data_IF_634923554261
#
_entry.id   IF_634923554261
#
_cell.length_a   1.000
_cell.length_b   1.000
_cell.length_c   1.000
_cell.angle_alpha   90.00
_cell.angle_beta   90.00
_cell.angle_gamma   90.00
#
_symmetry.space_group_name_H-M   'P 1'
#
loop_
_entity.id
_entity.type
_entity.pdbx_description
1 polymer ?
#
# COMPACT_ATOMS: atom_id res chain seq x y z
N UNK A 1 24.07 -23.05 14.66
CA UNK A 1 24.76 -22.16 14.20
C UNK A 1 23.51 -21.22 13.37
N UNK A 2 23.63 -20.39 13.27
CA UNK A 2 22.35 -19.49 12.72
C UNK A 2 22.59 -19.76 11.63
N UNK A 3 21.33 -19.93 10.38
CA UNK A 3 22.33 -20.21 8.91
C UNK A 3 21.83 -18.65 8.22
N UNK A 4 23.19 -18.03 7.74
CA UNK A 4 22.87 -16.73 6.89
C UNK A 4 22.07 -16.94 6.05
N UNK A 5 21.14 -15.93 5.98
CA UNK A 5 19.97 -15.31 5.08
C UNK A 5 20.75 -15.52 3.79
N UNK A 6 20.28 -16.40 2.45
CA UNK A 6 20.28 -16.53 1.44
C UNK A 6 19.46 -15.60 0.19
N UNK A 7 20.47 -14.74 -0.67
CA UNK A 7 20.11 -14.27 -1.51
C UNK A 7 19.65 -14.30 -2.40
N UNK A 8 18.53 -14.04 -3.39
CA UNK A 8 18.69 -14.27 -4.68
C UNK A 8 17.82 -13.17 -5.45
N UNK A 9 18.27 -12.75 -6.85
CA UNK A 9 17.28 -12.00 -7.33
C UNK A 9 16.52 -13.27 -7.81
N UNK A 10 15.23 -12.22 -8.26
CA UNK A 10 14.30 -13.71 -8.90
C UNK A 10 12.85 -12.24 -9.70
N UNK A 11 12.05 -13.11 -10.11
CA UNK A 11 10.67 -12.56 -10.62
C UNK A 11 9.57 -13.22 -9.57
N UNK A 12 9.32 -12.29 -9.06
CA UNK A 12 8.15 -12.79 -7.61
C UNK A 12 6.89 -12.37 -8.14
N UNK A 13 5.96 -13.31 -8.08
CA UNK A 13 4.76 -13.09 -8.67
C UNK A 13 3.51 -12.94 -7.19
N UNK A 14 2.60 -12.47 -6.86
CA UNK A 14 1.66 -12.32 -6.01
C UNK A 14 0.72 -12.50 -7.28
N UNK A 15 -0.40 -13.49 -6.28
CA UNK A 15 -1.66 -13.50 -6.70
C UNK A 15 -2.71 -12.93 -5.48
N UNK A 16 -4.04 -13.08 -5.92
CA UNK A 16 -5.18 -12.31 -5.25
C UNK A 16 -6.75 -13.52 -6.19
N UNK A 17 -7.75 -13.85 -5.10
CA UNK A 17 -8.29 -13.90 -5.20
C UNK A 17 -9.76 -13.15 -5.16
N UNK A 18 -10.32 -12.97 -6.69
CA UNK A 18 -11.15 -11.57 -6.72
C UNK A 18 -12.65 -12.21 -6.08
N UNK A 19 -12.64 -11.10 -4.57
CA UNK A 19 -13.80 -11.65 -4.11
C UNK A 19 -14.30 -12.89 -2.64
N UNK A 20 -12.67 -13.73 -2.78
CA UNK A 20 -12.58 -14.45 -1.41
C UNK A 20 -13.04 -14.34 -0.28
N UNK A 21 -12.78 -12.83 -0.08
CA UNK A 21 -13.13 -12.58 1.92
C UNK A 21 -14.96 -12.42 2.06
N UNK A 22 -15.54 -12.29 0.82
CA UNK A 22 -16.77 -12.52 0.31
C UNK A 22 -17.55 -14.23 0.64
N UNK A 23 -16.48 -14.82 0.04
CA UNK A 23 -17.02 -16.22 -0.34
C UNK A 23 -16.82 -16.87 1.00
N UNK A 24 -15.77 -16.90 1.92
CA UNK A 24 -15.39 -17.38 2.77
C UNK A 24 -16.59 -16.91 4.09
N UNK A 25 -17.01 -15.50 4.33
CA UNK A 25 -17.94 -15.00 5.24
C UNK A 25 -19.59 -16.07 4.94
N UNK A 26 -19.55 -16.00 3.63
CA UNK A 26 -21.33 -16.81 3.17
C UNK A 26 -21.22 -18.12 3.66
N UNK A 27 -19.89 -18.82 2.94
CA UNK A 27 -19.41 -20.55 3.03
C UNK A 27 -18.17 -20.53 2.83
N UNK A 28 -17.70 -21.08 4.67
CA UNK A 28 -16.73 -21.30 4.73
C UNK A 28 -16.08 -22.66 4.16
N UNK A 29 -16.87 -23.87 4.21
CA UNK A 29 -16.15 -24.84 3.33
C UNK A 29 -16.18 -24.88 1.82
N UNK A 30 -16.86 -23.92 0.97
CA UNK A 30 -16.79 -24.24 -0.01
C UNK A 30 -15.57 -22.92 -0.46
N UNK A 31 -14.97 -21.97 0.07
CA UNK A 31 -13.80 -21.20 0.43
C UNK A 31 -12.55 -22.15 1.06
N UNK A 32 -12.43 -23.19 1.64
CA UNK A 32 -11.69 -23.97 1.73
C UNK A 32 -11.36 -24.81 0.81
N UNK A 33 -12.44 -25.40 0.05
CA UNK A 33 -12.28 -26.33 -1.39
C UNK A 33 -11.97 -25.22 -2.49
N UNK A 34 -12.13 -24.25 -2.49
CA UNK A 34 -11.89 -23.18 -3.69
C UNK A 34 -10.02 -23.39 -3.46
N UNK A 35 -9.32 -22.92 -2.23
CA UNK A 35 -7.94 -23.62 -2.03
C UNK A 35 -7.26 -24.39 -2.39
N UNK A 36 -8.02 -25.14 -1.95
CA UNK A 36 -7.47 -26.53 -2.52
C UNK A 36 -7.58 -27.04 -3.87
N UNK A 37 -8.61 -26.48 -4.80
CA UNK A 37 -8.77 -26.38 -6.10
C UNK A 37 -7.73 -25.53 -6.44
N UNK A 38 -7.58 -24.33 -6.18
CA UNK A 38 -6.15 -23.60 -6.76
C UNK A 38 -5.23 -24.39 -6.75
N UNK A 39 -4.98 -24.61 -5.51
CA UNK A 39 -3.47 -25.20 -5.24
C UNK A 39 -3.01 -26.69 -6.17
N UNK A 40 -4.33 -27.46 -6.60
CA UNK A 40 -4.03 -28.88 -7.16
C UNK A 40 -4.06 -28.30 -8.85
N UNK A 41 -4.66 -26.73 -9.46
CA UNK A 41 -4.49 -26.34 -10.35
C UNK A 41 -3.49 -25.60 -10.95
N UNK A 42 -2.84 -25.04 -9.96
CA UNK A 42 -1.59 -23.95 -10.59
C UNK A 42 -0.68 -24.68 -10.02
N UNK A 43 -0.17 -25.56 -9.00
CA UNK A 43 1.44 -26.08 -8.65
C UNK A 43 1.84 -26.61 -9.95
N UNK A 44 1.13 -27.54 -10.90
CA UNK A 44 1.53 -28.17 -11.79
C UNK A 44 1.97 -27.54 -13.09
N UNK A 45 1.61 -26.33 -13.27
CA UNK A 45 1.46 -24.95 -13.97
C UNK A 45 2.98 -24.09 -13.17
N UNK A 46 3.01 -24.27 -12.17
CA UNK A 46 4.09 -23.08 -11.94
C UNK A 46 5.19 -24.28 -11.92
N UNK A 47 5.35 -25.45 -11.63
CA UNK A 47 6.61 -26.67 -11.40
C UNK A 47 6.76 -26.34 -13.35
N UNK A 48 6.24 -26.37 -14.33
CA UNK A 48 6.29 -26.60 -15.54
C UNK A 48 6.88 -25.39 -16.36
N UNK A 49 6.99 -24.01 -15.24
CA UNK A 49 7.96 -22.93 -15.68
C UNK A 49 8.88 -22.87 -14.84
N UNK A 50 9.19 -24.02 -14.62
CA UNK A 50 10.54 -23.55 -13.28
C UNK A 50 10.38 -22.72 -12.02
N UNK A 51 9.25 -22.44 -11.29
CA UNK A 51 8.23 -21.35 -10.77
C UNK A 51 8.77 -22.52 -9.19
N UNK A 52 9.00 -21.92 -8.34
CA UNK A 52 9.43 -21.99 -6.60
C UNK A 52 7.51 -21.50 -6.05
N UNK A 53 6.92 -22.40 -5.64
CA UNK A 53 5.84 -22.08 -4.46
C UNK A 53 6.37 -21.79 -3.41
N UNK A 54 6.48 -20.99 -2.98
CA UNK A 54 7.25 -20.33 -1.82
C UNK A 54 6.30 -20.46 -0.55
N UNK A 55 5.18 -19.24 -0.76
CA UNK A 55 4.31 -19.60 0.31
C UNK A 55 2.64 -19.41 0.02
N UNK A 56 1.97 -19.38 1.11
CA UNK A 56 0.27 -19.04 0.71
C UNK A 56 -0.14 -17.88 1.99
N UNK A 57 -0.82 -17.08 1.85
CA UNK A 57 -0.91 -15.50 2.65
C UNK A 57 -2.65 -15.42 2.07
N UNK A 58 -3.34 -16.24 2.94
CA UNK A 58 -4.53 -16.45 3.38
C UNK A 58 -4.95 -16.94 1.73
N UNK A 59 -5.70 -16.15 0.72
CA UNK A 59 -6.18 -16.87 -0.45
C UNK A 59 -5.31 -16.29 -1.48
N UNK A 60 -3.89 -15.50 -1.16
CA UNK A 60 -3.30 -15.47 -2.36
C UNK A 60 -1.82 -16.05 -2.43
N UNK A 61 -1.10 -16.22 -3.16
CA UNK A 61 0.18 -16.84 -3.15
C UNK A 61 1.34 -16.01 -3.60
N UNK A 62 2.11 -16.72 -2.87
CA UNK A 62 3.91 -15.97 -3.22
C UNK A 62 4.98 -16.80 -3.92
N UNK A 63 4.98 -16.85 -5.07
CA UNK A 63 5.57 -17.61 -5.97
C UNK A 63 6.95 -16.61 -6.49
N UNK A 64 8.34 -18.13 -7.14
CA UNK A 64 9.37 -16.78 -7.50
C UNK A 64 9.93 -17.86 -8.80
N UNK A 65 10.57 -16.99 -9.39
CA UNK A 65 11.10 -17.65 -10.81
C UNK A 65 12.33 -16.80 -11.00
N UNK A 66 12.99 -17.16 -11.61
CA UNK A 66 14.53 -16.98 -12.24
C UNK A 66 14.56 -16.40 -12.82
N UNK A 67 13.49 -16.07 -13.79
CA UNK A 67 13.28 -15.41 -15.02
C UNK A 67 11.83 -14.44 -14.85
N UNK A 68 11.88 -13.28 -15.78
CA UNK A 68 11.07 -12.47 -15.91
C UNK A 68 9.96 -13.10 -16.61
N UNK A 69 10.77 -14.09 -17.84
CA UNK A 69 10.01 -14.48 -19.10
C UNK A 69 9.21 -15.62 -18.48
N UNK A 70 9.42 -16.72 -17.60
CA UNK A 70 8.78 -17.54 -16.80
C UNK A 70 7.80 -17.09 -15.94
N UNK A 71 8.11 -16.35 -14.98
CA UNK A 71 6.78 -15.85 -14.45
C UNK A 71 5.76 -15.26 -14.93
N UNK A 72 6.31 -14.19 -16.46
CA UNK A 72 4.96 -13.96 -17.39
C UNK A 72 4.02 -14.69 -17.94
N UNK A 73 4.76 -16.13 -18.47
CA UNK A 73 4.20 -16.64 -19.06
C UNK A 73 3.44 -18.07 -18.08
N UNK A 74 4.17 -18.31 -17.15
CA UNK A 74 3.04 -19.07 -16.20
C UNK A 74 2.39 -17.78 -15.97
N UNK A 75 1.88 -16.54 -15.19
CA UNK A 75 0.60 -15.91 -14.84
C UNK A 75 0.12 -16.03 -16.07
N UNK A 76 0.56 -15.88 -17.23
CA UNK A 76 -0.79 -16.24 -18.76
C UNK A 76 -1.54 -17.33 -18.77
N UNK A 77 -0.42 -18.70 -17.93
CA UNK A 77 -1.41 -19.64 -18.72
C UNK A 77 -1.97 -19.62 -17.21
N UNK A 78 -2.04 -19.19 -16.08
CA UNK A 78 -2.59 -19.67 -14.62
C UNK A 78 -3.90 -18.90 -15.50
N UNK A 79 -3.77 -17.57 -15.90
CA UNK A 79 -4.81 -16.98 -16.43
C UNK A 79 -6.16 -17.67 -17.25
N UNK A 80 -5.30 -17.91 -18.47
CA UNK A 80 -6.28 -19.27 -19.26
C UNK A 80 -6.83 -20.45 -18.54
N UNK A 81 -6.03 -20.90 -17.39
CA UNK A 81 -6.77 -22.18 -16.93
C UNK A 81 -8.05 -21.83 -15.85
N UNK A 82 -7.38 -20.72 -15.42
CA UNK A 82 -8.33 -20.64 -14.01
C UNK A 82 -10.27 -19.53 -14.73
N UNK A 83 -10.13 -19.14 -15.65
CA UNK A 83 -10.48 -18.83 -16.19
C UNK A 83 -12.13 -19.38 -16.83
N UNK A 84 -12.19 -20.96 -16.21
CA UNK A 84 -13.83 -21.84 -16.29
C UNK A 84 -13.59 -22.12 -15.46
N UNK A 85 -13.25 -21.75 -13.97
CA UNK A 85 -13.39 -22.16 -12.88
C UNK A 85 -14.09 -21.46 -11.90
N UNK A 86 -15.41 -21.94 -11.62
CA UNK A 86 -16.09 -20.65 -10.48
C UNK A 86 -15.56 -20.12 -9.57
N UNK A 87 -15.78 -18.71 -9.11
CA UNK A 87 -15.08 -18.33 -8.05
C UNK A 87 -13.51 -17.45 -7.83
N UNK A 88 -13.07 -18.62 -8.92
CA UNK A 88 -11.02 -18.51 -8.86
C UNK A 88 -11.14 -17.82 -10.05
N UNK A 89 -11.19 -16.04 -9.71
CA UNK A 89 -10.93 -14.89 -10.59
C UNK A 89 -9.56 -14.43 -10.18
N UNK A 90 -8.47 -14.50 -10.53
CA UNK A 90 -7.11 -13.99 -10.17
C UNK A 90 -7.07 -12.65 -10.14
N UNK A 91 -6.54 -11.48 -9.55
CA UNK A 91 -5.16 -10.62 -9.61
C UNK A 91 -3.98 -11.42 -9.73
N UNK A 92 -3.17 -10.71 -10.48
CA UNK A 92 -1.58 -11.63 -10.58
C UNK A 92 -0.86 -10.01 -11.00
N UNK A 93 -0.13 -10.05 -9.86
CA UNK A 93 1.08 -8.80 -9.84
C UNK A 93 2.69 -9.43 -9.84
N UNK A 94 3.51 -8.75 -10.88
CA UNK A 94 4.87 -9.38 -10.89
C UNK A 94 6.34 -7.89 -10.38
N UNK A 95 6.69 -8.34 -10.02
CA UNK A 95 7.93 -7.95 -9.89
C UNK A 95 9.31 -8.10 -9.79
N UNK A 96 10.16 -7.56 -10.02
CA UNK A 96 11.60 -8.14 -10.02
C UNK A 96 12.18 -7.64 -9.46
N UNK A 97 12.87 -8.40 -8.29
CA UNK A 97 14.00 -8.17 -7.01
C UNK A 97 14.58 -8.97 -6.21
N UNK A 98 15.15 -8.99 -5.42
CA UNK A 98 15.30 -9.66 -3.97
C UNK A 98 14.98 -10.12 -3.12
N UNK A 99 14.69 -11.53 -3.24
CA UNK A 99 14.42 -12.35 -2.37
C UNK A 99 15.11 -13.10 -1.33
N UNK A 100 14.83 -12.49 0.11
CA UNK A 100 15.76 -13.14 1.41
C UNK A 100 15.20 -14.72 1.86
N UNK A 101 15.84 -15.36 2.29
CA UNK A 101 15.45 -16.46 2.91
C UNK A 101 15.62 -16.72 4.11
N UNK A 102 14.94 -16.60 4.81
CA UNK A 102 15.84 -16.91 6.75
C UNK A 102 14.72 -18.09 6.92
N UNK A 103 15.78 -19.59 7.17
CA UNK A 103 14.92 -20.68 7.17
C UNK A 103 14.02 -21.04 6.38
N UNK A 104 12.62 -21.35 6.44
CA UNK A 104 11.72 -21.97 5.91
C UNK A 104 10.86 -20.21 5.27
N UNK A 105 11.54 -19.23 5.27
CA UNK A 105 10.47 -17.81 5.88
C UNK A 105 11.34 -16.99 4.33
N UNK A 106 9.83 -16.19 3.47
CA UNK A 106 10.72 -15.35 2.45
C UNK A 106 10.35 -13.75 3.12
N UNK A 107 11.89 -12.72 3.10
CA UNK A 107 10.61 -12.01 3.47
C UNK A 107 11.91 -10.43 2.91
N UNK A 108 11.68 -9.40 2.68
CA UNK A 108 12.45 -8.58 1.36
C UNK A 108 11.69 -7.25 1.12
N UNK A 109 12.11 -6.18 0.65
CA UNK A 109 11.21 -4.73 0.60
C UNK A 109 10.57 -5.26 -0.61
N UNK A 110 11.37 -5.85 -1.71
CA UNK A 110 11.03 -6.36 -2.94
C UNK A 110 9.94 -7.34 -3.61
N UNK A 111 9.88 -7.75 -2.34
CA UNK A 111 8.82 -8.99 -2.18
C UNK A 111 7.22 -8.20 -1.34
N UNK A 112 7.56 -7.21 -0.64
CA UNK A 112 6.38 -6.34 -0.21
C UNK A 112 6.24 -5.18 -1.43
N UNK A 113 6.85 -4.92 -2.22
CA UNK A 113 6.90 -4.32 -3.54
C UNK A 113 5.80 -5.45 -4.53
N UNK A 114 6.23 -6.17 -4.38
CA UNK A 114 5.81 -7.07 -5.11
C UNK A 114 3.91 -7.18 -4.98
N UNK A 115 3.44 -7.41 -3.63
CA UNK A 115 2.50 -7.84 -2.90
C UNK A 115 1.48 -6.73 -3.60
N UNK A 116 2.78 -5.08 -3.53
CA UNK A 116 1.66 -4.31 -3.96
C UNK A 116 1.24 -3.35 -5.22
N UNK A 117 2.02 -4.78 -6.14
CA UNK A 117 1.57 -4.28 -7.93
C UNK A 117 0.69 -4.85 -7.87
N UNK A 118 -0.08 -6.28 -7.28
CA UNK A 118 -1.29 -6.92 -7.44
C UNK A 118 -2.48 -6.58 -7.80
N UNK A 119 -2.64 -5.50 -6.38
CA UNK A 119 -4.25 -4.49 -6.82
C UNK A 119 -3.93 -3.60 -7.96
N UNK A 120 -2.95 -3.29 -8.55
CA UNK A 120 -3.32 -2.12 -9.96
C UNK A 120 -3.24 -3.49 -11.10
N UNK A 121 -3.98 -5.14 -10.61
CA UNK A 121 -4.03 -5.40 -11.71
C UNK A 121 -5.77 -5.51 -11.92
N UNK A 122 -6.42 -5.95 -13.38
CA UNK A 122 -7.93 -6.21 -12.95
C UNK A 122 -8.23 -7.48 -12.63
N UNK A 123 -9.60 -7.70 -12.46
CA UNK A 123 -9.56 -9.41 -12.10
C UNK A 123 -9.26 -10.12 -13.22
N UNK A 124 -9.04 -10.99 -13.81
CA UNK A 124 -7.41 -11.90 -14.59
C UNK A 124 -7.16 -11.09 -15.40
N UNK A 125 -6.56 -10.42 -14.76
CA UNK A 125 -5.70 -9.27 -15.76
C UNK A 125 -4.18 -9.83 -14.76
N UNK A 126 -2.86 -8.86 -15.50
CA UNK A 126 -1.70 -9.35 -14.96
C UNK A 126 -0.91 -7.60 -14.79
N UNK A 127 -0.57 -7.42 -13.73
CA UNK A 127 -0.30 -5.92 -13.75
C UNK A 127 1.66 -6.50 -13.32
N UNK A 128 2.35 -5.76 -13.78
CA UNK A 128 3.77 -5.79 -13.62
C UNK A 128 4.56 -4.73 -13.49
N UNK A 129 5.90 -4.85 -12.96
CA UNK A 129 6.59 -3.28 -12.86
C UNK A 129 7.54 -3.35 -13.95
N UNK A 130 8.09 -1.96 -13.71
CA UNK A 130 8.98 -1.01 -14.84
C UNK A 130 9.99 -2.44 -14.88
N UNK A 131 11.00 -2.76 -14.13
CA UNK A 131 11.80 -4.15 -14.47
C UNK A 131 11.31 -4.82 -15.53
N UNK A 132 9.75 -5.71 -14.91
CA UNK A 132 9.60 -6.74 -15.80
C UNK A 132 9.19 -6.52 -17.25
N UNK A 133 8.52 -4.67 -17.43
CA UNK A 133 7.86 -4.44 -18.49
C UNK A 133 9.35 -4.33 -19.30
N UNK A 134 10.21 -3.85 -19.15
CA UNK A 134 12.10 -3.63 -19.52
C UNK A 134 12.24 -4.91 -19.88
N UNK A 135 11.57 -6.12 -19.60
CA UNK A 135 11.97 -7.73 -20.58
C UNK A 135 11.22 -8.07 -21.44
N UNK A 136 10.34 -7.26 -21.59
CA UNK A 136 9.31 -7.92 -22.16
C UNK A 136 8.89 -7.24 -23.46
N UNK A 137 9.39 -5.50 -23.17
CA UNK A 137 9.43 -4.64 -24.56
C UNK A 137 10.24 -4.71 -25.45
N UNK A 138 11.10 -5.71 -25.63
CA UNK A 138 11.40 -6.37 -26.75
C UNK A 138 10.77 -7.28 -27.93
N UNK A 139 9.79 -7.97 -27.21
CA UNK A 139 9.47 -9.25 -27.53
C UNK A 139 7.57 -8.52 -28.19
N UNK A 140 7.25 -8.54 -29.58
CA UNK A 140 6.00 -7.90 -29.84
C UNK A 140 5.05 -9.05 -29.81
N UNK A 141 5.07 -10.41 -29.21
CA UNK A 141 3.92 -10.26 -28.50
C UNK A 141 2.98 -10.27 -27.29
N UNK A 142 4.59 -9.16 -26.57
CA UNK A 142 3.67 -9.09 -25.39
C UNK A 142 3.45 -7.08 -25.78
N UNK A 143 2.14 -6.57 -25.29
CA UNK A 143 1.33 -5.34 -25.25
C UNK A 143 1.58 -5.12 -23.80
N UNK A 144 2.35 -4.01 -23.29
CA UNK A 144 1.65 -3.27 -22.44
C UNK A 144 0.93 -2.08 -21.93
N UNK A 145 0.29 -1.73 -20.99
CA UNK A 145 -0.03 -0.27 -21.12
C UNK A 145 0.50 0.18 -19.86
N UNK A 146 0.71 1.51 -19.37
CA UNK A 146 1.34 1.99 -18.56
C UNK A 146 0.07 2.32 -17.16
N UNK A 147 0.01 2.47 -16.26
CA UNK A 147 -1.01 2.41 -15.17
C UNK A 147 -0.58 3.58 -14.31
N UNK A 148 0.85 3.50 -14.13
CA UNK A 148 1.26 4.96 -13.05
C UNK A 148 2.35 4.21 -12.22
N UNK A 149 2.67 5.28 -11.07
CA UNK A 149 3.24 4.60 -9.78
C UNK A 149 2.47 4.82 -8.44
N UNK A 150 2.76 3.36 -8.51
CA UNK A 150 1.82 3.05 -7.05
C UNK A 150 2.67 3.42 -6.03
N UNK A 151 1.25 4.61 -5.14
CA UNK A 151 2.29 4.99 -3.70
C UNK A 151 2.40 3.89 -3.05
N UNK A 152 3.46 3.60 -2.71
CA UNK A 152 4.15 2.42 -2.28
C UNK A 152 4.67 2.97 -0.69
N UNK A 153 4.00 3.22 0.30
CA UNK A 153 4.30 3.52 2.13
C UNK A 153 5.55 2.56 2.20
N UNK A 154 6.37 3.07 2.41
CA UNK A 154 7.82 2.38 3.39
C UNK A 154 8.81 2.05 2.31
N UNK A 155 8.66 1.90 0.92
CA UNK A 155 9.36 2.21 -0.32
C UNK A 155 10.21 3.15 -0.72
N UNK A 156 11.23 3.45 -0.62
CA UNK A 156 11.99 4.61 -0.75
C UNK A 156 12.07 4.49 -2.52
N UNK A 157 12.54 3.21 -3.35
CA UNK A 157 12.26 3.64 -4.46
C UNK A 157 11.04 3.35 -5.21
N UNK A 158 11.19 4.38 -6.17
CA UNK A 158 10.08 5.11 -7.44
C UNK A 158 10.00 3.37 -8.03
N UNK A 159 8.41 2.91 -8.04
CA UNK A 159 7.80 1.62 -8.94
C UNK A 159 6.85 1.83 -9.93
N UNK A 160 7.75 1.93 -11.17
CA UNK A 160 5.99 2.49 -12.45
C UNK A 160 5.35 0.90 -12.11
N UNK A 161 3.89 0.52 -12.67
CA UNK A 161 3.31 -0.01 -12.81
C UNK A 161 2.75 0.15 -14.43
N UNK A 162 2.47 -1.32 -14.73
CA UNK A 162 2.06 -1.46 -16.47
C UNK A 162 1.24 -3.05 -16.23
N UNK A 163 0.19 -2.85 -16.75
CA UNK A 163 -0.53 -4.32 -17.12
C UNK A 163 -0.12 -4.71 -18.61
N UNK A 164 -0.33 -6.27 -18.50
CA UNK A 164 -0.17 -6.66 -19.95
C UNK A 164 -1.70 -6.93 -20.64
N UNK A 165 -1.53 -6.53 -22.01
CA UNK A 165 -2.94 -6.13 -22.54
C UNK A 165 -3.17 -7.15 -23.79
N UNK A 166 -1.68 -8.11 -24.15
CA UNK A 166 -2.12 -9.30 -25.17
C UNK A 166 -2.12 -10.38 -24.62
N UNK A 167 -2.50 -11.42 -25.05
CA UNK A 167 -2.49 -12.70 -24.67
C UNK A 167 -4.40 -12.89 -24.23
N UNK A 168 -5.18 -12.03 -24.41
CA UNK A 168 -6.40 -11.94 -23.99
C UNK A 168 -6.43 -11.48 -22.84
N UNK A 169 -5.87 -10.73 -22.48
CA UNK A 169 -5.81 -10.77 -20.94
C UNK A 169 -6.38 -9.03 -21.09
N UNK A 170 -7.45 -8.51 -19.94
CA UNK A 170 -8.25 -7.24 -19.44
C UNK A 170 -6.85 -6.32 -19.41
N UNK A 171 -7.20 -5.21 -20.08
CA UNK A 171 -6.79 -3.90 -19.41
C UNK A 171 -7.40 -3.49 -17.95
N UNK A 172 -6.35 -2.91 -17.30
CA UNK A 172 -6.76 -2.56 -15.81
C UNK A 172 -7.48 -1.07 -15.81
N UNK A 173 -8.50 -0.70 -15.53
CA UNK A 173 -9.23 -0.09 -14.85
C UNK A 173 -8.86 0.73 -13.53
N UNK A 174 -8.17 2.36 -13.95
CA UNK A 174 -7.66 2.40 -12.57
C UNK A 174 -9.03 3.60 -12.09
N UNK A 175 -10.21 3.58 -12.83
CA UNK A 175 -10.63 3.96 -11.90
C UNK A 175 -11.67 2.72 -10.76
N UNK A 176 -11.22 1.11 -10.97
CA UNK A 176 -11.62 0.22 -10.13
C UNK A 176 -10.83 0.28 -9.24
N UNK A 177 -9.55 0.31 -9.61
CA UNK A 177 -8.19 0.00 -8.69
C UNK A 177 -8.51 0.77 -7.42
N UNK A 178 -8.84 0.51 -6.04
CA UNK A 178 -8.64 1.12 -5.01
C UNK A 178 -7.40 1.52 -4.11
N UNK A 179 -6.23 1.13 -4.88
CA UNK A 179 -4.92 1.35 -4.81
C UNK A 179 -4.42 2.87 -5.33
N UNK A 180 -3.83 3.25 -4.08
CA UNK A 180 -3.71 4.72 -4.25
C UNK A 180 -2.54 4.91 -5.62
N UNK A 181 -2.33 6.12 -6.49
CA UNK A 181 -1.50 6.44 -7.42
C UNK A 181 -0.58 7.51 -6.73
N UNK A 182 0.42 7.78 -7.21
CA UNK A 182 1.17 8.94 -7.28
C UNK A 182 0.40 9.71 -8.03
N UNK A 183 0.46 11.27 -8.25
CA UNK A 183 -0.24 12.05 -9.36
C UNK A 183 0.93 12.24 -10.07
N UNK A 184 0.65 12.12 -11.74
CA UNK A 184 1.40 12.26 -12.97
C UNK A 184 1.67 13.78 -12.89
N UNK A 185 3.27 14.05 -12.72
CA UNK A 185 3.40 15.20 -12.86
C UNK A 185 3.80 15.21 -14.56
N UNK A 186 3.16 16.35 -14.75
CA UNK A 186 2.62 16.59 -16.24
C UNK A 186 3.87 16.83 -16.68
N UNK A 187 4.74 16.58 -17.61
CA UNK A 187 5.43 16.84 -18.30
C UNK A 187 5.39 17.92 -19.42
N UNK A 188 4.87 19.42 -18.56
CA UNK A 188 4.48 20.14 -20.06
C UNK A 188 5.61 21.48 -20.31
N UNK A 189 6.11 21.28 -21.38
CA UNK A 189 6.33 21.93 -22.73
C UNK A 189 6.19 23.97 -22.09
N UNK A 190 7.23 24.35 -21.39
CA UNK A 190 7.11 25.85 -20.94
C UNK A 190 7.38 26.78 -22.08
N UNK A 191 6.60 27.05 -22.85
CA UNK A 191 6.36 27.85 -23.87
C UNK A 191 5.37 28.93 -23.24
N UNK A 192 5.99 30.08 -22.96
CA UNK A 192 5.45 31.44 -23.65
C UNK A 192 5.63 32.60 -23.01
N UNK A 193 6.12 33.81 -23.15
CA UNK A 193 5.74 35.32 -23.25
C UNK A 193 5.36 35.81 -21.60
N UNK A 194 5.97 36.36 -20.84
CA UNK A 194 5.10 37.84 -19.80
C UNK A 194 6.49 38.36 -19.39
N UNK A 195 7.35 39.01 -20.56
CA UNK A 195 7.92 40.56 -19.90
C UNK A 195 7.15 41.43 -19.70
N UNK A 196 7.28 42.48 -18.80
CA UNK A 196 6.33 43.81 -18.47
C UNK A 196 4.66 43.91 -17.80
N UNK A 197 3.75 43.05 -18.25
CA UNK A 197 3.09 42.86 -17.46
C UNK A 197 2.65 42.45 -15.76
N UNK A 198 3.49 41.82 -15.28
CA UNK A 198 3.88 40.78 -14.14
C UNK A 198 4.02 41.95 -12.81
N UNK A 199 4.69 43.45 -12.78
CA UNK A 199 4.94 44.38 -12.07
C UNK A 199 4.18 44.89 -11.87
N UNK A 200 2.75 45.37 -12.70
CA UNK A 200 2.05 46.34 -11.96
C UNK A 200 0.63 45.46 -11.04
N UNK A 201 0.78 44.08 -11.82
CA UNK A 201 -0.64 43.53 -11.32
C UNK A 201 -0.49 42.97 -9.52
N UNK A 202 0.88 43.14 -9.61
CA UNK A 202 1.45 43.17 -7.93
C UNK A 202 1.57 44.09 -6.96
N UNK A 203 1.18 45.18 -7.17
CA UNK A 203 0.91 46.18 -6.36
C UNK A 203 -0.61 46.76 -6.06
N UNK A 204 -1.85 45.93 -6.47
CA UNK A 204 -2.55 46.22 -6.54
C UNK A 204 -3.52 45.15 -5.92
N UNK A 205 -3.05 44.09 -6.06
CA UNK A 205 -3.11 42.91 -5.09
C UNK A 205 -2.91 42.75 -3.62
N UNK A 206 -1.68 43.79 -3.44
CA UNK A 206 -1.50 43.72 -1.33
C UNK A 206 -2.14 44.88 -1.25
N UNK A 207 -3.03 46.09 -1.91
CA UNK A 207 -3.88 46.31 -1.25
C UNK A 207 -5.34 45.79 -1.63
N UNK A 208 -5.62 44.91 -1.83
CA UNK A 208 -7.03 44.39 -1.65
C UNK A 208 -7.08 43.09 -0.63
N UNK A 209 -5.55 43.03 -0.30
CA UNK A 209 -5.48 41.70 0.44
C UNK A 209 -5.22 42.38 1.96
N UNK A 210 -5.37 43.83 1.90
CA UNK A 210 -5.42 44.49 3.17
C UNK A 210 -6.71 44.66 3.57
N UNK A 211 -7.72 44.78 2.63
CA UNK A 211 -8.93 45.05 2.88
C UNK A 211 -10.40 44.28 2.78
N UNK A 212 -9.86 42.76 2.72
CA UNK A 212 -11.50 42.11 2.68
C UNK A 212 -10.74 40.95 3.70
N UNK A 213 -11.40 40.80 4.86
CA UNK A 213 -10.79 39.94 5.81
C UNK A 213 -11.29 38.27 5.16
N UNK A 214 -9.63 37.55 5.37
CA UNK A 214 -9.97 36.32 4.92
C UNK A 214 -10.92 35.50 5.71
N UNK A 215 -12.33 35.62 5.52
CA UNK A 215 -13.43 34.40 6.38
C UNK A 215 -13.44 33.39 5.03
N UNK A 216 -13.33 32.37 5.53
CA UNK A 216 -13.89 31.15 5.02
C UNK A 216 -13.87 31.06 3.32
N UNK A 217 -12.67 30.20 3.12
CA UNK A 217 -12.74 29.35 2.06
C UNK A 217 -11.71 28.01 1.83
N UNK A 218 -11.87 27.13 2.72
CA UNK A 218 -10.83 25.69 2.98
C UNK A 218 -12.11 24.80 1.64
N UNK A 219 -11.98 24.65 0.75
CA UNK A 219 -12.33 23.61 -0.01
C UNK A 219 -11.96 21.99 0.92
N UNK A 220 -13.23 20.87 1.35
CA UNK A 220 -12.97 19.66 1.58
C UNK A 220 -12.56 18.88 1.03
N UNK A 221 -10.96 18.30 0.80
CA UNK A 221 -10.03 17.50 0.29
C UNK A 221 -10.17 15.76 1.31
N UNK A 222 -10.73 14.85 0.61
CA UNK A 222 -10.18 13.32 1.69
C UNK A 222 -9.23 13.28 2.46
N UNK A 223 -9.13 14.04 3.56
CA UNK A 223 -8.28 13.74 4.82
C UNK A 223 -8.09 12.43 5.33
N UNK A 224 -7.04 11.86 5.50
CA UNK A 224 -6.77 10.39 6.40
C UNK A 224 -7.28 10.76 7.34
N UNK A 225 -8.13 9.94 7.78
CA UNK A 225 -8.51 10.23 9.29
C UNK A 225 -7.12 9.95 10.13
N UNK A 226 -7.10 11.27 11.28
CA UNK A 226 -5.86 11.50 12.08
C UNK A 226 -6.52 11.78 13.30
N UNK A 227 -5.66 11.17 14.36
CA UNK A 227 -5.84 11.10 16.40
C UNK A 227 -4.48 11.61 16.55
N UNK A 228 -4.84 12.01 17.78
CA UNK A 228 -3.52 12.35 18.93
C UNK A 228 -4.21 11.38 19.80
N UNK A 229 -3.42 10.60 20.52
CA UNK A 229 -3.31 10.30 21.33
C UNK A 229 -2.79 10.71 22.93
N UNK A 230 -3.97 11.65 23.24
CA UNK A 230 -3.26 12.44 24.33
C UNK A 230 -2.64 11.80 25.75
N UNK A 231 -1.29 11.94 26.43
CA UNK A 231 -0.85 11.92 27.70
C UNK A 231 -1.80 11.17 28.54
N UNK A 232 -1.51 9.90 28.86
CA UNK A 232 -2.56 9.08 29.44
C UNK A 232 -2.90 9.76 31.02
N UNK A 233 -3.64 10.33 31.84
CA UNK A 233 -3.78 10.93 32.94
C UNK A 233 -3.33 9.52 33.89
N UNK A 234 -2.54 9.84 34.89
CA UNK A 234 -2.49 8.94 35.97
C UNK A 234 -2.88 9.48 37.33
N UNK A 235 -3.93 8.45 37.87
CA UNK A 235 -4.29 8.76 39.00
C UNK A 235 -4.28 8.16 39.75
N UNK A 236 -3.50 7.35 40.17
CA UNK A 236 -2.56 6.58 40.77
C UNK A 236 -1.51 7.63 41.89
N UNK A 237 -0.20 6.91 42.14
CA UNK A 237 1.05 6.99 43.03
C UNK A 237 1.80 7.60 41.80
N UNK A 238 2.91 8.76 42.22
CA UNK A 238 3.31 9.14 41.22
C UNK A 238 4.29 8.26 40.66
N UNK A 239 4.51 7.20 41.34
CA UNK A 239 5.49 6.21 41.04
C UNK A 239 5.03 4.93 39.69
N UNK A 240 3.65 5.28 39.58
CA UNK A 240 3.04 4.59 38.13
C UNK A 240 3.50 5.93 37.18
N UNK A 241 4.08 6.49 37.47
CA UNK A 241 4.21 7.27 35.90
C UNK A 241 4.59 6.63 34.82
N UNK A 242 5.68 6.32 35.10
CA UNK A 242 6.75 5.50 33.32
C UNK A 242 5.20 4.51 33.00
N UNK A 243 4.28 3.97 33.71
CA UNK A 243 3.22 3.43 32.61
C UNK A 243 2.27 4.14 32.26
N UNK A 244 1.56 5.63 32.60
CA UNK A 244 1.19 6.16 31.73
C UNK A 244 2.03 6.24 30.60
N UNK A 245 2.99 6.90 30.67
CA UNK A 245 4.23 6.84 29.47
C UNK A 245 4.36 5.97 28.91
N UNK A 246 4.28 4.69 28.90
CA UNK A 246 4.57 3.08 28.51
C UNK A 246 3.67 2.75 27.68
N UNK A 247 2.21 2.79 28.23
CA UNK A 247 0.97 2.63 28.03
C UNK A 247 0.56 3.36 26.72
N UNK A 248 0.76 4.81 26.95
CA UNK A 248 0.23 5.54 25.93
C UNK A 248 1.45 5.60 24.40
N UNK A 249 2.48 5.25 24.59
CA UNK A 249 3.67 5.27 24.20
C UNK A 249 2.99 3.40 22.82
N UNK A 250 3.01 2.60 23.81
CA UNK A 250 2.38 1.44 22.97
C UNK A 250 1.17 1.70 22.33
N UNK A 251 0.49 2.35 22.86
CA UNK A 251 -0.90 2.50 21.73
C UNK A 251 -0.56 3.53 20.87
N UNK A 252 0.12 4.65 21.12
CA UNK A 252 0.57 4.94 19.69
C UNK A 252 1.24 4.71 18.56
N UNK A 253 2.40 3.77 19.19
CA UNK A 253 3.04 2.79 18.55
C UNK A 253 1.96 1.46 17.65
N UNK A 254 1.04 0.56 18.38
CA UNK A 254 -0.02 -0.09 18.27
C UNK A 254 -1.00 0.84 16.75
N UNK A 255 -1.57 2.16 17.19
CA UNK A 255 -2.29 2.67 16.31
C UNK A 255 -1.74 2.90 14.85
N UNK A 256 -0.79 3.45 15.14
CA UNK A 256 -0.17 3.29 13.85
C UNK A 256 0.54 2.83 13.08
N UNK A 257 0.65 1.38 13.47
CA UNK A 257 0.81 0.32 12.81
C UNK A 257 -0.09 -0.30 11.98
N UNK A 258 -1.72 0.44 12.69
CA UNK A 258 -3.16 -0.09 11.74
C UNK A 258 -2.82 0.85 10.04
N UNK A 259 -1.84 1.66 9.68
CA UNK A 259 -1.89 1.98 8.60
C UNK A 259 -2.67 3.37 7.55
N UNK A 260 -4.11 3.09 8.35
CA UNK A 260 -5.06 3.63 7.85
C UNK A 260 -5.35 4.79 8.38
N UNK A 261 -4.51 5.06 9.59
CA UNK A 261 -5.10 6.22 10.10
C UNK A 261 -3.66 6.87 10.85
N UNK A 262 -3.70 8.31 10.45
CA UNK A 262 -2.53 9.47 10.94
C UNK A 262 -2.15 9.13 12.35
N UNK A 263 -1.41 9.03 13.46
CA UNK A 263 -1.34 9.13 14.88
C UNK A 263 -0.41 10.18 14.83
N UNK A 264 -0.22 11.20 16.00
CA UNK A 264 0.04 12.18 16.46
C UNK A 264 1.61 11.26 17.69
N UNK A 265 2.90 11.97 17.00
CA UNK A 265 3.84 11.35 17.64
C UNK A 265 3.94 11.30 19.50
N UNK A 266 4.44 10.57 20.05
CA UNK A 266 4.46 10.64 21.46
C UNK A 266 5.24 12.13 21.66
N UNK A 267 6.43 12.00 21.27
CA UNK A 267 6.92 13.76 21.20
C UNK A 267 6.28 15.07 20.96
N UNK A 268 5.39 14.93 20.44
CA UNK A 268 4.29 15.95 19.75
C UNK A 268 3.31 16.09 20.83
N UNK A 269 2.88 15.03 21.30
CA UNK A 269 1.74 14.77 22.48
C UNK A 269 2.28 15.01 23.78
N UNK A 270 3.15 14.47 24.25
CA UNK A 270 3.70 15.02 25.46
C UNK A 270 4.08 16.48 26.01
N UNK A 271 4.01 17.31 25.25
CA UNK A 271 4.41 18.62 25.34
C UNK A 271 2.76 19.09 25.73
N UNK A 272 1.83 18.82 25.91
CA UNK A 272 0.90 18.78 26.30
C UNK A 272 0.03 18.12 27.29
N UNK A 273 0.95 17.16 27.67
CA UNK A 273 0.91 16.68 29.36
C UNK A 273 0.08 17.57 30.03
N UNK A 274 0.46 18.69 30.46
CA UNK A 274 0.22 19.72 31.86
C UNK A 274 -0.18 20.93 30.89
N UNK A 275 -0.72 21.11 29.82
CA UNK A 275 -1.30 22.11 29.09
C UNK A 275 -2.82 22.64 29.33
N UNK A 276 -2.58 23.53 29.29
CA UNK A 276 -4.41 24.05 29.84
C UNK A 276 -5.18 24.38 28.53
N UNK A 277 -5.19 23.94 27.66
CA UNK A 277 -5.29 23.97 25.96
C UNK A 277 -6.68 22.85 26.26
N UNK A 278 -7.53 23.18 25.74
CA UNK A 278 -8.84 22.62 24.94
C UNK A 278 -8.37 21.65 24.28
N UNK A 279 -8.77 20.33 23.98
CA UNK A 279 -8.68 18.96 23.26
C UNK A 279 -8.68 19.49 21.95
N UNK A 280 -9.70 20.33 21.21
CA UNK A 280 -10.01 21.22 20.29
C UNK A 280 -8.64 21.94 19.84
N UNK A 281 -8.18 22.81 20.38
CA UNK A 281 -7.28 23.34 20.35
C UNK A 281 -5.96 22.77 20.22
N UNK A 282 -5.67 21.40 21.00
CA UNK A 282 -4.19 20.54 20.88
C UNK A 282 -4.72 19.78 19.29
N UNK A 283 -6.05 19.48 19.08
CA UNK A 283 -5.99 18.96 18.03
C UNK A 283 -5.81 19.73 16.15
N UNK A 284 -5.81 21.23 16.64
CA UNK A 284 -5.44 22.46 15.35
C UNK A 284 -4.13 22.07 15.63
N UNK A 285 -3.62 22.14 16.63
CA UNK A 285 -2.18 22.32 16.76
C UNK A 285 -0.96 21.34 16.43
N UNK A 286 -1.90 20.16 16.86
CA UNK A 286 -0.92 18.91 16.21
C UNK A 286 -1.79 18.29 14.87
N UNK A 287 -2.40 19.23 14.24
CA UNK A 287 -2.74 19.23 12.79
C UNK A 287 -3.89 18.07 12.71
N UNK A 288 -4.07 17.15 14.00
CA UNK A 288 -5.01 16.16 13.55
C UNK A 288 -6.67 16.12 13.78
N UNK A 289 -7.43 15.26 13.12
CA UNK A 289 -9.11 15.56 13.44
C UNK A 289 -9.71 14.94 14.22
N UNK A 290 -9.30 14.52 15.18
CA UNK A 290 -9.25 14.00 16.82
C UNK A 290 -8.66 13.60 17.87
N UNK A 291 -8.95 13.60 18.77
CA UNK A 291 -8.04 13.54 20.13
C UNK A 291 -8.71 11.97 20.94
N UNK A 292 -7.98 11.87 21.30
CA UNK A 292 -8.22 10.16 22.76
C UNK A 292 -7.27 11.17 23.63
N UNK A 293 -8.72 10.70 24.84
CA UNK A 293 -8.11 11.12 25.89
C UNK A 293 -8.23 10.04 27.02
N UNK A 294 -7.37 9.35 27.64
CA UNK A 294 -7.37 8.60 28.94
C UNK A 294 -6.37 8.55 29.68
N UNK A 295 -7.41 7.64 30.69
CA UNK A 295 -6.42 7.51 32.43
C UNK A 295 -6.28 6.02 32.64
N UNK A 296 -4.74 6.41 33.29
CA UNK A 296 -4.23 4.64 34.48
C UNK A 296 -4.80 4.79 35.74
N UNK A 297 -5.47 3.80 36.69
CA UNK A 297 -5.68 3.74 37.93
C UNK A 297 -5.05 2.21 38.20
N UNK A 298 -3.90 2.14 38.77
CA UNK A 298 -3.32 0.87 39.14
C UNK A 298 -4.90 0.38 40.72
N UNK A 299 -5.43 -0.84 39.94
CA UNK A 299 -6.29 -1.49 41.05
C UNK A 299 -5.32 -2.04 42.15
N UNK A 300 -5.71 -1.35 43.62
CA UNK A 300 -4.78 -2.21 44.79
C UNK A 300 -5.50 -3.50 44.27
N UNK A 301 -4.39 -4.44 45.29
CA UNK A 301 -5.07 -5.75 45.77
C UNK A 301 -5.64 -5.80 46.60
#
# INVERSE_FOLDING_TARGET
>A
MESQPKRKLAAIVFTDIVGFTKLSAENEPAALALLEKQRDLLKPIVDSHNGEWLKEIGDGLLLSFETNLDAVECAIKIQKQVKSVEYLNLRIGIHQGEVVFQGSDVIGDDVNIASRIEPFSASGGIAISGRVNAALERDPSYKTLYLGKPQLQGVSQEVKAYCIISHGLPETDLTQVKAKLVPIEKAGFKWNTLSILGVAASIIGVIALGFMGLSGLSADEDEIPSIAILYMKNLGNADDEPWAYGLTEDLIVEMSRLGNIRVASMNSVTKYKNSNLSEGDIAKELDVSFTLTSSIHKANE
#
